data_IF_369354656182
#
_entry.id   IF_369354656182
#
_cell.length_a   1.000
_cell.length_b   1.000
_cell.length_c   1.000
_cell.angle_alpha   90.00
_cell.angle_beta   90.00
_cell.angle_gamma   90.00
#
_symmetry.space_group_name_H-M   'P 1'
#
loop_
_entity.id
_entity.type
_entity.pdbx_description
1 polymer ?
#
# COMPACT_ATOMS: atom_id res chain seq x y z
N UNK A 1 -32.40 6.69 11.74
CA UNK A 1 -31.31 7.14 12.84
C UNK A 1 -32.65 6.08 14.04
N UNK A 2 -31.15 5.43 14.73
CA UNK A 2 -31.62 4.22 15.54
C UNK A 2 -31.94 4.74 17.26
N UNK A 3 -31.68 5.79 17.12
CA UNK A 3 -31.37 6.74 18.71
C UNK A 3 -30.17 6.64 19.77
N UNK A 4 -29.07 5.70 19.42
CA UNK A 4 -28.21 4.88 19.82
C UNK A 4 -27.14 6.19 19.88
N UNK A 5 -26.38 6.33 20.90
CA UNK A 5 -25.16 7.15 20.76
C UNK A 5 -23.93 5.83 20.66
N UNK A 6 -23.38 6.13 19.43
CA UNK A 6 -22.04 5.33 19.06
C UNK A 6 -20.94 6.27 18.86
N UNK A 7 -19.93 5.48 20.05
CA UNK A 7 -18.78 6.51 19.80
C UNK A 7 -17.62 5.36 19.20
N UNK A 8 -16.63 6.08 18.02
CA UNK A 8 -15.79 5.20 17.09
C UNK A 8 -14.63 5.71 17.83
N UNK A 9 -13.55 4.67 17.91
CA UNK A 9 -12.37 4.38 18.48
C UNK A 9 -11.22 4.02 17.27
N UNK A 10 -10.68 4.51 16.77
CA UNK A 10 -10.23 4.18 15.42
C UNK A 10 -8.03 4.30 15.59
N UNK A 11 -7.73 3.18 14.75
CA UNK A 11 -6.27 2.40 15.00
C UNK A 11 -6.00 2.47 13.77
N UNK A 12 -4.72 3.56 13.41
CA UNK A 12 -4.48 3.35 11.98
C UNK A 12 -2.76 3.40 12.35
N UNK A 13 -2.49 2.11 10.85
CA UNK A 13 -1.17 1.77 10.64
C UNK A 13 -0.75 1.04 9.65
N UNK A 14 0.27 0.47 9.50
CA UNK A 14 0.01 -0.59 8.30
C UNK A 14 -0.55 -1.64 8.18
N UNK A 15 -1.41 -2.09 7.15
CA UNK A 15 -2.08 -3.05 6.93
C UNK A 15 -2.49 -4.79 7.45
N UNK A 16 -1.62 -5.10 7.24
CA UNK A 16 -0.94 -6.42 7.64
C UNK A 16 -0.35 -5.97 8.91
N UNK A 17 -0.12 -5.11 9.72
CA UNK A 17 0.52 -5.10 10.86
C UNK A 17 -0.94 -5.17 11.70
N UNK A 18 -1.84 -3.95 11.09
CA UNK A 18 -3.06 -4.01 11.77
C UNK A 18 -4.19 -5.56 11.85
N UNK A 19 -3.98 -6.05 11.04
CA UNK A 19 -4.22 -7.65 10.69
C UNK A 19 -3.55 -8.59 11.53
N UNK A 20 -2.57 -8.40 12.08
CA UNK A 20 -1.77 -9.10 12.88
C UNK A 20 -2.41 -8.52 14.66
N UNK A 21 -2.43 -7.46 14.69
CA UNK A 21 -2.71 -7.07 15.85
C UNK A 21 -4.16 -7.23 16.07
N UNK A 22 -5.29 -7.25 15.02
CA UNK A 22 -6.02 -8.41 15.47
C UNK A 22 -6.23 -9.70 15.83
N UNK A 23 -5.16 -10.56 15.13
CA UNK A 23 -5.42 -12.01 15.18
C UNK A 23 -4.56 -12.19 16.91
N UNK A 24 -3.82 -11.39 16.92
CA UNK A 24 -3.44 -11.53 18.38
C UNK A 24 -3.87 -10.66 19.23
N UNK A 25 -5.36 -10.59 19.09
CA UNK A 25 -6.29 -9.93 20.78
C UNK A 25 -6.61 -8.68 20.37
N UNK A 26 -6.55 -7.67 19.39
CA UNK A 26 -6.83 -6.53 19.89
C UNK A 26 -8.80 -6.36 19.22
N UNK A 27 -9.10 -6.26 20.10
CA UNK A 27 -10.60 -6.06 19.96
C UNK A 27 -11.26 -5.28 18.82
N UNK A 28 -11.61 -5.88 17.63
CA UNK A 28 -11.90 -4.54 17.12
C UNK A 28 -13.37 -5.24 16.50
N UNK A 29 -14.36 -4.71 16.27
CA UNK A 29 -15.44 -4.49 15.69
C UNK A 29 -15.81 -4.22 14.11
N UNK A 30 -15.28 -3.71 13.86
CA UNK A 30 -14.92 -3.12 12.35
C UNK A 30 -13.12 -3.50 11.63
N UNK A 31 -12.97 -4.17 10.49
CA UNK A 31 -11.78 -3.75 10.16
C UNK A 31 -11.88 -3.33 8.87
N UNK A 32 -11.47 -2.16 8.06
CA UNK A 32 -11.26 -1.59 6.59
C UNK A 32 -9.79 -1.62 6.74
N UNK A 33 -9.28 -2.74 6.47
CA UNK A 33 -8.24 -2.96 5.53
C UNK A 33 -7.26 -2.92 3.93
N UNK A 34 -6.61 -2.82 3.52
CA UNK A 34 -5.80 -1.61 2.14
C UNK A 34 -6.12 -3.14 1.58
N UNK A 35 -6.71 -3.88 1.96
CA UNK A 35 -6.57 -5.21 0.66
C UNK A 35 -7.59 -6.65 1.16
N UNK A 36 -7.64 -7.27 0.26
CA UNK A 36 -8.87 -8.67 0.78
C UNK A 36 -7.78 -9.47 1.25
N UNK A 37 -6.44 -9.49 1.43
CA UNK A 37 -5.47 -10.77 1.80
C UNK A 37 -5.51 -10.83 3.13
N UNK A 38 -5.40 -9.60 3.62
CA UNK A 38 -5.35 -9.15 5.47
C UNK A 38 -6.14 -9.59 6.07
N UNK A 39 -7.43 -9.33 5.60
CA UNK A 39 -8.88 -9.81 6.34
C UNK A 39 -8.74 -11.46 5.63
N UNK A 40 -8.67 -11.99 4.77
CA UNK A 40 -8.59 -13.24 4.85
C UNK A 40 -7.63 -14.07 5.71
N UNK A 41 -6.52 -13.66 5.99
CA UNK A 41 -5.56 -13.77 7.50
C UNK A 41 -6.46 -13.66 8.96
N UNK A 42 -7.61 -13.13 8.76
CA UNK A 42 -7.94 -12.63 9.66
C UNK A 42 -9.05 -13.93 10.39
N UNK A 43 -9.87 -14.13 9.20
CA UNK A 43 -10.97 -15.08 9.12
C UNK A 43 -10.51 -16.42 9.12
N UNK A 44 -9.00 -16.75 8.56
CA UNK A 44 -8.43 -17.77 8.82
C UNK A 44 -7.71 -18.65 10.03
N UNK A 45 -7.27 -17.18 10.45
CA UNK A 45 -6.32 -17.82 11.72
C UNK A 45 -6.82 -17.36 12.92
N UNK A 46 -7.61 -16.20 13.21
CA UNK A 46 -8.43 -15.82 14.30
C UNK A 46 -10.14 -16.63 14.37
N UNK A 47 -10.31 -16.77 13.37
CA UNK A 47 -12.00 -17.20 12.81
C UNK A 47 -12.55 -16.15 13.64
N UNK A 48 -12.64 -14.77 13.20
CA UNK A 48 -13.57 -13.78 13.97
C UNK A 48 -14.34 -13.64 12.90
N UNK A 49 -13.61 -13.69 11.21
CA UNK A 49 -14.63 -13.46 10.11
C UNK A 49 -15.21 -14.72 9.93
N UNK A 50 -16.65 -15.08 8.73
CA UNK A 50 -16.49 -16.36 7.89
C UNK A 50 -15.88 -16.07 7.15
N UNK A 51 -15.27 -17.36 6.60
CA UNK A 51 -13.84 -17.31 5.55
C UNK A 51 -14.87 -16.79 3.96
N UNK A 52 -15.93 -16.43 3.73
CA UNK A 52 -16.95 -16.13 2.55
C UNK A 52 -17.26 -14.45 3.03
N UNK A 53 -17.00 -13.86 3.97
CA UNK A 53 -16.39 -12.30 4.20
C UNK A 53 -16.89 -11.49 2.76
N UNK A 54 -16.11 -12.04 2.18
CA UNK A 54 -16.01 -10.79 0.79
C UNK A 54 -16.98 -10.61 0.40
N UNK A 55 -18.14 -11.44 0.05
CA UNK A 55 -19.38 -12.02 -0.57
C UNK A 55 -20.40 -11.38 0.18
N UNK A 56 -20.14 -10.83 1.61
CA UNK A 56 -21.46 -10.28 2.70
C UNK A 56 -21.75 -9.10 2.20
N UNK A 57 -20.80 -8.35 1.62
CA UNK A 57 -21.39 -6.69 0.96
C UNK A 57 -21.02 -6.70 -0.22
N UNK A 58 -21.73 -5.89 -1.08
CA UNK A 58 -21.67 -5.37 -2.40
C UNK A 58 -20.01 -4.89 -2.81
N UNK A 59 -19.52 -5.20 -4.51
CA UNK A 59 -18.20 -5.09 -4.74
C UNK A 59 -17.27 -6.11 -3.92
N UNK A 60 -17.35 -7.17 -3.49
CA UNK A 60 -16.24 -7.37 -2.71
C UNK A 60 -15.65 -7.27 -1.71
N UNK A 61 -17.18 -6.56 -1.04
CA UNK A 61 -16.75 -5.94 0.44
C UNK A 61 -15.87 -4.57 -0.28
N UNK A 62 -15.69 -3.81 -1.16
CA UNK A 62 -14.76 -2.83 -1.32
C UNK A 62 -15.70 -1.79 -1.81
N UNK A 63 -16.00 -1.00 -0.85
CA UNK A 63 -16.47 0.28 -1.42
C UNK A 63 -16.66 1.71 -1.48
N UNK A 64 -15.15 1.19 -2.02
CA UNK A 64 -14.38 2.59 -2.52
C UNK A 64 -12.87 1.97 -3.34
N UNK A 65 -12.69 2.39 -4.06
CA UNK A 65 -11.35 1.69 -5.15
C UNK A 65 -10.19 2.81 -4.52
N UNK A 66 -9.10 2.95 -4.88
CA UNK A 66 -8.02 4.57 -5.12
C UNK A 66 -7.13 3.45 -6.20
N UNK A 67 -5.99 3.96 -6.41
CA UNK A 67 -4.57 3.83 -6.94
C UNK A 67 -3.09 4.52 -6.48
N UNK A 68 -2.26 3.38 -7.66
CA UNK A 68 -1.10 4.31 -7.18
C UNK A 68 -0.57 5.12 -7.81
N UNK A 69 -0.22 6.19 -7.54
CA UNK A 69 0.79 7.78 -8.02
C UNK A 69 1.75 7.80 -7.60
N UNK A 70 2.46 8.73 -8.39
CA UNK A 70 3.57 9.33 -8.05
C UNK A 70 3.47 11.07 -7.66
N UNK A 71 3.52 11.12 -6.43
CA UNK A 71 4.06 11.97 -5.53
C UNK A 71 5.40 12.83 -5.98
N UNK A 72 5.41 13.72 -6.59
CA UNK A 72 6.63 14.26 -7.02
C UNK A 72 7.02 15.75 -6.74
N UNK A 73 8.49 16.06 -6.31
CA UNK A 73 9.10 17.69 -5.89
C UNK A 73 8.12 18.85 -6.96
N UNK A 74 7.55 19.92 -6.33
CA UNK A 74 7.35 21.17 -7.11
C UNK A 74 7.98 21.06 -8.09
N UNK A 75 7.69 21.41 -9.37
CA UNK A 75 8.55 21.51 -11.30
C UNK A 75 8.89 20.36 -11.52
N UNK A 76 8.88 18.87 -10.49
CA UNK A 76 9.25 17.82 -11.18
C UNK A 76 10.45 18.11 -11.68
N UNK A 77 11.80 18.21 -10.64
CA UNK A 77 12.99 18.44 -11.19
C UNK A 77 13.06 16.97 -11.74
N UNK A 78 13.30 16.04 -11.31
CA UNK A 78 13.79 14.70 -12.08
C UNK A 78 13.21 14.23 -13.20
N UNK A 79 11.85 15.18 -13.77
CA UNK A 79 11.33 15.09 -15.01
C UNK A 79 10.60 13.60 -14.92
N UNK A 80 10.21 12.86 -13.61
CA UNK A 80 9.44 11.71 -13.52
C UNK A 80 8.28 11.51 -14.42
N UNK A 81 7.45 10.83 -15.32
CA UNK A 81 6.69 10.77 -16.08
C UNK A 81 6.16 9.15 -15.98
N UNK A 82 6.79 8.47 -16.05
CA UNK A 82 6.39 7.26 -15.76
C UNK A 82 7.24 5.89 -15.25
N UNK A 83 7.08 4.99 -14.92
CA UNK A 83 7.34 3.84 -14.15
C UNK A 83 9.17 3.56 -14.56
N UNK A 84 9.41 3.98 -15.61
CA UNK A 84 10.89 3.65 -16.27
C UNK A 84 11.53 4.75 -15.69
N UNK A 85 11.41 5.73 -15.56
CA UNK A 85 11.56 7.22 -14.88
C UNK A 85 13.05 6.76 -13.09
N UNK A 86 11.49 6.10 -13.12
CA UNK A 86 11.82 5.64 -11.36
C UNK A 86 13.41 4.93 -11.21
N UNK A 87 14.12 4.26 -12.02
CA UNK A 87 15.23 3.33 -11.96
C UNK A 87 16.20 4.07 -12.66
N UNK A 88 16.22 5.46 -12.91
CA UNK A 88 17.17 6.76 -13.76
C UNK A 88 17.91 6.83 -12.48
N UNK A 89 19.58 7.03 -12.66
CA UNK A 89 20.63 7.21 -12.06
C UNK A 89 20.14 8.28 -11.32
N UNK A 90 20.34 8.68 -9.91
CA UNK A 90 19.70 9.97 -8.80
C UNK A 90 18.76 10.12 -8.59
N UNK A 91 18.21 8.83 -9.04
CA UNK A 91 16.21 8.83 -8.04
C UNK A 91 16.66 8.25 -7.35
N UNK A 92 15.82 9.24 -5.96
CA UNK A 92 15.69 8.42 -5.04
C UNK A 92 13.93 8.14 -4.41
N UNK A 93 13.61 6.95 -4.40
CA UNK A 93 12.56 7.10 -4.37
C UNK A 93 11.86 6.69 -2.85
N UNK A 94 11.05 6.86 -2.48
CA UNK A 94 9.89 6.68 -0.96
C UNK A 94 8.82 5.73 -1.16
N UNK A 95 8.82 4.58 -1.07
CA UNK A 95 7.50 3.97 -0.98
C UNK A 95 7.78 2.53 0.66
N UNK A 96 6.69 2.43 1.30
CA UNK A 96 6.62 2.22 2.70
C UNK A 96 7.10 0.01 2.29
N UNK A 97 7.01 -0.42 3.31
CA UNK A 97 7.27 -1.68 3.70
C UNK A 97 6.53 -2.64 2.98
N UNK A 98 6.50 -3.55 2.12
CA UNK A 98 5.24 -4.43 1.81
C UNK A 98 5.29 -5.88 2.88
N UNK A 99 6.37 -6.34 3.76
CA UNK A 99 6.38 -7.16 4.94
C UNK A 99 5.09 -5.98 6.15
N UNK A 100 4.57 -4.71 5.81
CA UNK A 100 3.65 -4.72 7.45
C UNK A 100 2.60 -3.36 6.43
N UNK A 101 3.03 -2.89 5.14
CA UNK A 101 1.75 -2.50 4.60
C UNK A 101 1.43 -2.92 3.76
N UNK A 102 -0.43 -2.60 2.88
CA UNK A 102 -1.03 -2.94 2.06
C UNK A 102 -0.44 -1.90 1.03
N UNK A 103 -0.54 -0.82 0.79
CA UNK A 103 0.06 0.48 -0.11
C UNK A 103 1.28 0.12 -0.95
N UNK A 104 2.15 -0.88 -0.05
CA UNK A 104 3.53 -1.14 -0.59
C UNK A 104 3.47 -2.77 -1.07
N UNK A 105 2.39 -3.03 -0.72
CA UNK A 105 2.01 -4.49 -1.62
C UNK A 105 1.62 -4.11 -3.28
N UNK A 106 0.37 -2.85 -3.25
CA UNK A 106 0.12 -2.53 -4.48
C UNK A 106 1.11 -2.11 -4.96
N UNK A 107 2.08 -0.66 -4.28
CA UNK A 107 3.24 -0.14 -4.79
C UNK A 107 3.97 -1.29 -5.78
N UNK A 108 4.34 -2.15 -5.26
CA UNK A 108 5.29 -3.60 -5.62
C UNK A 108 4.20 -4.52 -6.87
N UNK A 109 3.40 -4.48 -6.76
CA UNK A 109 2.05 -4.89 -7.91
C UNK A 109 1.76 -4.21 -9.19
N UNK A 110 1.45 -2.62 -9.20
CA UNK A 110 2.00 -1.78 -10.11
C UNK A 110 3.17 -1.99 -10.99
N UNK A 111 4.54 -1.75 -10.09
CA UNK A 111 5.45 -1.60 -10.81
C UNK A 111 5.76 -3.14 -11.47
N UNK A 112 5.59 -4.23 -10.79
CA UNK A 112 5.12 -5.66 -11.49
C UNK A 112 4.46 -5.44 -12.59
N UNK A 113 3.48 -5.18 -12.39
CA UNK A 113 2.72 -5.25 -13.69
C UNK A 113 2.58 -4.28 -15.09
N UNK A 114 3.43 -2.87 -14.29
CA UNK A 114 4.01 -2.08 -15.28
C UNK A 114 4.86 -2.94 -16.66
N UNK A 115 6.13 -3.52 -15.81
CA UNK A 115 7.02 -4.25 -16.53
C UNK A 115 6.61 -5.20 -16.82
N UNK A 116 5.82 -6.23 -16.74
CA UNK A 116 5.61 -7.31 -17.30
C UNK A 116 4.77 -6.80 -18.75
N UNK A 117 3.82 -5.44 -18.99
CA UNK A 117 3.27 -5.05 -20.18
C UNK A 117 4.30 -4.33 -21.39
N UNK A 118 5.95 -4.45 -20.70
CA UNK A 118 6.35 -3.77 -21.36
C UNK A 118 6.64 -4.97 -22.79
N UNK A 119 7.15 -4.17 -23.76
CA UNK A 119 7.89 -4.77 -25.15
C UNK A 119 8.57 -6.00 -24.43
N UNK A 120 8.24 -7.00 -24.86
CA UNK A 120 8.81 -8.86 -24.32
C UNK A 120 8.73 -8.81 -22.97
N UNK A 121 8.04 -7.82 -22.22
CA UNK A 121 7.92 -8.20 -20.80
C UNK A 121 7.81 -9.59 -20.15
N UNK A 122 8.29 -10.41 -19.18
CA UNK A 122 7.84 -11.01 -18.40
C UNK A 122 8.13 -11.44 -16.99
N UNK A 123 7.87 -12.62 -16.47
CA UNK A 123 8.04 -12.31 -14.85
C UNK A 123 9.35 -11.62 -14.65
N UNK A 124 10.61 -12.61 -15.24
CA UNK A 124 11.85 -12.66 -14.86
C UNK A 124 12.13 -11.07 -14.64
N UNK A 125 11.79 -10.25 -16.01
CA UNK A 125 11.84 -8.46 -16.37
C UNK A 125 10.93 -7.89 -15.17
N UNK A 126 9.55 -8.43 -14.69
CA UNK A 126 9.34 -7.72 -13.80
C UNK A 126 9.95 -7.97 -12.14
N UNK A 127 10.84 -9.02 -12.00
CA UNK A 127 10.99 -9.28 -10.92
C UNK A 127 12.47 -8.18 -10.64
N UNK A 128 13.08 -8.06 -12.49
CA UNK A 128 14.73 -7.68 -11.96
C UNK A 128 14.23 -5.93 -11.98
N UNK A 129 13.21 -5.27 -12.53
CA UNK A 129 12.42 -3.79 -12.59
C UNK A 129 12.40 -3.79 -10.91
N UNK A 130 11.55 -4.25 -10.31
CA UNK A 130 10.93 -4.29 -8.84
C UNK A 130 12.26 -4.54 -8.19
N UNK A 131 13.15 -5.09 -8.31
CA UNK A 131 14.72 -4.96 -7.85
C UNK A 131 15.47 -3.96 -8.17
N UNK A 132 15.09 -3.22 -9.12
CA UNK A 132 15.82 -1.79 -9.13
C UNK A 132 15.06 -0.82 -8.52
N UNK A 133 13.88 -1.18 -8.63
CA UNK A 133 13.26 -0.03 -7.59
C UNK A 133 13.54 0.12 -5.96
N UNK A 134 13.67 -1.33 -5.42
CA UNK A 134 13.96 -1.48 -4.39
C UNK A 134 15.61 -0.64 -3.89
N UNK A 135 16.32 -0.87 -5.07
CA UNK A 135 17.61 -0.46 -5.08
C UNK A 135 17.79 0.94 -4.75
N UNK A 136 16.72 1.56 -5.44
CA UNK A 136 16.67 3.20 -5.45
C UNK A 136 15.88 3.58 -4.29
N UNK A 137 15.40 2.32 -3.28
CA UNK A 137 14.34 2.97 -2.53
C UNK A 137 15.15 4.11 -1.27
N UNK A 138 14.65 4.71 -0.34
CA UNK A 138 15.84 5.06 0.60
C UNK A 138 15.39 5.00 1.74
N UNK A 139 14.32 4.70 2.07
CA UNK A 139 12.99 4.05 3.67
C UNK A 139 12.26 3.61 2.88
N UNK A 140 12.00 2.39 3.41
CA UNK A 140 11.19 1.52 3.71
C UNK A 140 10.53 1.58 4.77
N UNK A 141 9.08 2.64 5.03
CA UNK A 141 8.63 3.17 6.47
C UNK A 141 7.01 2.35 6.44
N UNK A 142 6.80 2.07 7.78
CA UNK A 142 6.20 0.73 8.27
C UNK A 142 4.49 1.02 7.60
N UNK A 143 4.26 2.10 7.11
CA UNK A 143 2.73 2.45 6.92
C UNK A 143 3.00 3.73 5.77
N UNK A 144 2.03 3.81 5.07
CA UNK A 144 2.01 4.57 4.01
C UNK A 144 1.87 6.00 4.34
N UNK A 145 1.37 6.31 5.28
CA UNK A 145 1.40 7.89 6.06
C UNK A 145 2.96 8.05 6.56
N UNK A 146 3.62 6.53 7.32
CA UNK A 146 4.90 7.06 7.24
C UNK A 146 5.93 7.73 6.26
N UNK A 147 5.88 6.73 5.15
CA UNK A 147 6.03 7.23 3.28
C UNK A 147 5.47 9.00 3.38
N UNK A 148 4.55 9.16 3.28
CA UNK A 148 4.08 10.34 3.55
C UNK A 148 4.72 11.25 4.71
N UNK A 149 4.76 11.27 5.32
CA UNK A 149 5.95 12.18 6.51
C UNK A 149 7.24 12.38 5.60
N UNK A 150 7.81 10.93 5.63
CA UNK A 150 9.24 11.06 4.82
C UNK A 150 9.45 12.17 4.20
N UNK A 151 8.60 11.55 2.95
CA UNK A 151 8.78 12.84 1.90
C UNK A 151 8.43 13.78 1.69
N UNK A 152 7.20 14.07 2.79
CA UNK A 152 6.87 15.74 2.69
C UNK A 152 7.04 16.67 3.64
N UNK A 153 7.31 16.12 4.92
CA UNK A 153 7.68 16.89 6.31
C UNK A 153 9.31 16.64 6.33
N UNK A 154 9.91 15.38 6.04
CA UNK A 154 11.11 14.98 6.36
C UNK A 154 12.42 15.65 5.15
N UNK A 155 11.42 15.96 3.93
CA UNK A 155 11.98 16.30 2.56
C UNK A 155 12.78 15.62 2.34
N UNK A 156 12.94 14.07 2.67
CA UNK A 156 13.68 12.30 2.12
C UNK A 156 13.05 11.94 0.45
N UNK A 157 14.13 11.99 -0.66
CA UNK A 157 13.63 11.42 -1.79
C UNK A 157 12.71 12.62 -2.82
N UNK A 158 12.62 12.06 -3.91
CA UNK A 158 12.75 12.55 -4.88
C UNK A 158 11.37 12.19 -5.43
N UNK A 159 10.91 10.78 -4.96
CA UNK A 159 9.51 10.48 -6.03
C UNK A 159 8.82 9.61 -4.40
N UNK A 160 7.22 9.92 -4.20
CA UNK A 160 6.71 8.94 -3.25
C UNK A 160 5.98 8.31 -4.18
N UNK A 161 5.94 6.55 -4.25
CA UNK A 161 4.90 5.78 -4.80
C UNK A 161 3.46 6.09 -3.32
N UNK A 162 2.51 6.52 -4.27
CA UNK A 162 1.50 6.88 -2.97
C UNK A 162 0.20 6.58 -3.69
N UNK A 163 -0.67 6.38 -2.84
CA UNK A 163 -2.07 6.21 -3.25
C UNK A 163 -2.80 7.31 -2.91
N UNK A 164 -3.70 7.39 -4.50
CA UNK A 164 -3.93 8.64 -4.70
C UNK A 164 -4.64 9.79 -3.73
N UNK A 165 -5.48 8.77 -3.01
CA UNK A 165 -6.03 9.83 -1.74
C UNK A 165 -5.15 10.12 -0.36
N UNK A 166 -4.13 9.86 -0.38
CA UNK A 166 -3.28 9.91 0.75
C UNK A 166 -2.92 11.34 1.09
#
# INVERSE_FOLDING_TARGET
RTGQDIEFKQSHGGSGKQARAVIDGLNADVVTLALAADIDEIAEKAKLLPTDWQKKLPQNSTPYTSTIVFLVRKGNPKQIKDWGDLIKPGVEIITPNPKTSGGARWNYLAAWAWAKHQAGGNDAKAQEFVRQIYKHTKVLDSGARGATTTFAERGIGDVLLAWENE
#
